data_IF_992222140503
#
_entry.id   IF_992222140503
#
_cell.length_a   1.000
_cell.length_b   1.000
_cell.length_c   1.000
_cell.angle_alpha   90.00
_cell.angle_beta   90.00
_cell.angle_gamma   90.00
#
_symmetry.space_group_name_H-M   'P 1'
#
loop_
_entity.id
_entity.type
_entity.pdbx_description
1 polymer ?
#
# COMPACT_ATOMS: atom_id res chain seq x y z
N UNK A 1 -42.30 64.73 8.61
CA UNK A 1 -41.66 63.91 8.53
C UNK A 1 -41.34 63.49 10.19
N UNK A 2 -41.43 62.05 9.79
CA UNK A 2 -41.56 61.19 11.35
C UNK A 2 -39.92 60.61 11.70
N UNK A 3 -39.84 60.93 12.76
CA UNK A 3 -38.52 60.99 13.01
C UNK A 3 -37.91 58.79 13.07
N UNK A 4 -36.01 59.21 12.93
CA UNK A 4 -35.79 58.08 13.07
C UNK A 4 -35.18 57.35 14.59
N UNK A 5 -35.26 57.39 15.29
CA UNK A 5 -34.59 57.01 16.71
C UNK A 5 -33.45 55.71 16.02
N UNK A 6 -32.40 56.05 16.79
CA UNK A 6 -31.11 55.17 16.65
C UNK A 6 -31.47 53.86 17.34
N UNK A 7 -32.36 52.88 16.84
CA UNK A 7 -32.48 51.43 17.31
C UNK A 7 -31.22 50.44 18.32
N UNK A 8 -31.40 51.22 19.24
CA UNK A 8 -30.97 49.82 20.32
C UNK A 8 -29.99 48.92 19.47
N UNK A 9 -28.77 48.48 19.41
CA UNK A 9 -28.07 47.11 19.10
C UNK A 9 -28.61 46.38 20.60
N UNK A 10 -29.22 45.21 20.06
CA UNK A 10 -30.20 44.32 21.06
C UNK A 10 -28.49 43.71 21.79
N UNK A 11 -28.43 43.70 23.20
CA UNK A 11 -27.27 42.43 23.49
C UNK A 11 -27.33 40.67 23.26
N UNK A 12 -28.74 40.87 22.58
CA UNK A 12 -29.17 39.86 22.16
C UNK A 12 -28.50 38.87 21.19
N UNK A 13 -28.26 39.98 20.10
CA UNK A 13 -27.61 39.40 19.28
C UNK A 13 -26.11 38.95 19.43
N UNK A 14 -25.45 39.80 20.32
CA UNK A 14 -24.41 39.17 20.45
C UNK A 14 -24.12 37.84 21.18
N UNK A 15 -25.18 37.49 22.14
CA UNK A 15 -25.38 36.41 22.93
C UNK A 15 -25.56 35.34 22.22
N UNK A 16 -26.61 35.34 21.13
CA UNK A 16 -26.73 34.36 19.97
C UNK A 16 -25.46 33.89 19.62
N UNK A 17 -24.64 34.88 18.87
CA UNK A 17 -23.52 34.56 18.35
C UNK A 17 -22.69 33.85 18.96
N UNK A 18 -22.16 33.71 20.21
CA UNK A 18 -21.44 33.43 21.26
C UNK A 18 -22.10 32.26 21.81
N UNK A 19 -23.38 31.99 21.25
CA UNK A 19 -23.81 30.40 22.07
C UNK A 19 -23.89 29.43 20.16
N UNK A 20 -23.99 30.80 19.17
CA UNK A 20 -23.58 29.65 17.91
C UNK A 20 -22.63 29.70 17.74
N UNK A 21 -21.03 30.14 18.09
CA UNK A 21 -19.89 29.71 18.40
C UNK A 21 -19.18 28.74 19.07
N UNK A 22 -20.13 28.49 20.44
CA UNK A 22 -20.10 27.16 21.30
C UNK A 22 -20.37 26.35 20.96
N UNK A 23 -21.61 25.80 20.15
CA UNK A 23 -21.98 25.05 19.87
C UNK A 23 -21.32 24.32 18.93
N UNK A 24 -20.82 25.75 17.85
CA UNK A 24 -19.99 24.88 16.47
C UNK A 24 -18.46 24.46 17.15
N UNK A 25 -18.20 24.95 18.32
CA UNK A 25 -17.06 24.44 18.67
C UNK A 25 -17.13 22.72 19.31
N UNK A 26 -18.57 23.02 19.80
CA UNK A 26 -18.42 21.70 20.66
C UNK A 26 -18.88 20.07 19.84
N UNK A 27 -19.06 20.63 18.45
CA UNK A 27 -19.32 19.91 17.29
C UNK A 27 -18.11 19.63 16.75
N UNK A 28 -17.14 20.38 16.49
CA UNK A 28 -15.55 20.57 16.06
C UNK A 28 -14.97 19.44 17.11
N UNK A 29 -15.10 19.93 18.32
CA UNK A 29 -14.01 18.84 19.15
C UNK A 29 -14.10 17.70 19.35
N UNK A 30 -15.73 17.10 18.65
CA UNK A 30 -16.02 15.65 18.80
C UNK A 30 -15.67 14.82 17.69
N UNK A 31 -15.14 15.90 16.37
CA UNK A 31 -14.35 15.58 15.52
C UNK A 31 -13.02 15.35 15.76
N UNK A 32 -12.95 13.93 16.21
CA UNK A 32 -11.13 13.66 15.89
C UNK A 32 -10.83 13.48 14.44
N UNK A 33 -10.02 14.64 14.55
CA UNK A 33 -9.20 14.75 13.03
C UNK A 33 -8.03 13.45 13.57
N UNK A 34 -8.38 12.30 13.15
CA UNK A 34 -7.66 11.33 13.19
C UNK A 34 -6.19 11.45 12.64
N UNK A 35 -5.73 11.63 13.84
CA UNK A 35 -3.80 12.55 13.73
C UNK A 35 -3.24 11.62 12.63
N UNK A 36 -3.10 12.18 11.61
CA UNK A 36 -2.72 11.69 10.31
C UNK A 36 -1.15 10.69 11.08
N UNK A 37 -1.26 9.46 10.90
CA UNK A 37 0.12 8.68 11.05
C UNK A 37 1.27 9.29 10.47
N UNK A 38 2.24 9.51 11.06
CA UNK A 38 3.48 9.83 9.99
C UNK A 38 3.88 8.61 8.72
N UNK A 39 2.78 7.44 9.01
CA UNK A 39 2.84 7.41 7.46
C UNK A 39 1.53 6.75 7.64
N UNK A 40 1.34 7.08 6.08
CA UNK A 40 0.20 6.73 5.25
C UNK A 40 -0.34 5.47 5.22
N UNK A 41 -1.07 5.05 4.93
CA UNK A 41 -2.13 3.70 4.36
C UNK A 41 -1.11 3.35 3.16
N UNK A 42 -0.83 4.67 1.75
CA UNK A 42 0.38 3.98 1.07
C UNK A 42 1.37 3.65 1.40
N UNK A 43 1.75 4.79 2.25
CA UNK A 43 3.35 4.07 2.53
C UNK A 43 3.62 2.74 3.84
N UNK A 44 2.67 2.42 3.75
CA UNK A 44 2.36 0.80 4.33
C UNK A 44 2.39 0.10 3.11
N UNK A 45 1.72 0.07 2.24
CA UNK A 45 1.79 -0.71 0.78
C UNK A 45 3.00 -0.60 0.39
N UNK A 46 4.00 0.60 0.23
CA UNK A 46 4.53 0.19 -0.23
C UNK A 46 6.40 0.03 0.10
N UNK A 47 5.72 -0.47 1.65
CA UNK A 47 6.66 -1.12 2.55
C UNK A 47 6.80 -2.85 2.24
N UNK A 48 5.32 -2.90 2.28
CA UNK A 48 4.80 -4.30 1.44
C UNK A 48 5.53 -5.16 0.20
N UNK A 49 5.87 -4.22 -0.73
CA UNK A 49 5.79 -4.41 -1.89
C UNK A 49 7.62 -4.68 -1.84
N UNK A 50 8.43 -4.22 -0.72
CA UNK A 50 9.80 -4.80 -0.64
C UNK A 50 9.69 -6.51 0.15
N UNK A 51 9.15 -6.81 1.25
CA UNK A 51 9.02 -7.58 1.65
C UNK A 51 8.87 -8.69 0.98
N UNK A 52 8.22 -8.77 0.18
CA UNK A 52 7.59 -9.93 -0.71
C UNK A 52 8.39 -9.84 -2.30
N UNK A 53 9.17 -8.88 -2.45
CA UNK A 53 9.70 -9.21 -3.25
C UNK A 53 11.14 -10.21 -3.87
N UNK A 54 10.82 -10.96 -5.16
CA UNK A 54 11.16 -12.30 -5.13
C UNK A 54 12.99 -12.12 -4.65
N UNK A 55 13.06 -12.77 -4.09
CA UNK A 55 14.77 -12.70 -3.74
C UNK A 55 15.48 -13.85 -4.38
N UNK A 56 16.49 -13.90 -5.77
CA UNK A 56 16.42 -14.77 -6.53
C UNK A 56 17.55 -15.47 -5.62
N UNK A 57 17.06 -17.04 -5.44
CA UNK A 57 17.95 -18.16 -4.87
C UNK A 57 19.57 -17.59 -5.60
N UNK A 58 21.05 -17.51 -4.64
CA UNK A 58 22.03 -17.40 -5.17
C UNK A 58 22.17 -19.35 -5.60
N UNK A 59 22.65 -19.55 -7.03
CA UNK A 59 22.99 -20.31 -7.35
C UNK A 59 24.42 -20.60 -6.83
N UNK A 60 25.22 -22.02 -6.39
CA UNK A 60 26.41 -22.61 -6.43
C UNK A 60 26.64 -22.00 -7.29
N UNK A 61 28.06 -21.83 -7.32
CA UNK A 61 28.72 -21.79 -8.52
C UNK A 61 29.46 -23.13 -8.89
N UNK A 62 28.53 -23.70 -10.11
CA UNK A 62 29.46 -25.22 -10.61
C UNK A 62 30.42 -24.67 -11.37
N UNK A 63 31.18 -25.87 -11.11
CA UNK A 63 32.53 -25.39 -12.07
C UNK A 63 32.55 -26.17 -13.49
N UNK A 64 33.18 -25.29 -14.48
CA UNK A 64 33.38 -25.69 -15.62
C UNK A 64 33.21 -27.39 -15.95
N UNK A 65 34.01 -28.52 -15.03
CA UNK A 65 34.16 -29.75 -15.22
C UNK A 65 32.36 -30.60 -15.41
N UNK A 66 32.01 -30.13 -13.83
CA UNK A 66 30.84 -30.31 -13.27
C UNK A 66 29.62 -29.95 -14.68
N UNK A 67 29.78 -28.61 -15.20
CA UNK A 67 28.85 -28.55 -16.26
C UNK A 67 29.02 -29.59 -17.37
N UNK A 68 30.52 -29.75 -17.90
CA UNK A 68 30.39 -30.42 -19.06
C UNK A 68 30.17 -32.24 -18.20
N UNK A 69 30.07 -32.54 -17.39
CA UNK A 69 30.35 -34.05 -17.11
C UNK A 69 28.25 -34.02 -16.96
N UNK A 70 27.70 -33.30 -16.59
CA UNK A 70 25.72 -32.65 -16.79
C UNK A 70 25.73 -32.68 -18.22
N UNK A 71 26.23 -32.01 -18.80
CA UNK A 71 26.08 -32.78 -20.37
C UNK A 71 26.13 -33.87 -20.95
N UNK A 72 27.87 -34.12 -20.50
CA UNK A 72 27.76 -35.99 -21.38
C UNK A 72 26.50 -36.63 -21.14
N UNK A 73 26.25 -36.36 -19.07
CA UNK A 73 25.45 -37.60 -18.77
C UNK A 73 23.89 -37.21 -19.26
N UNK A 74 23.43 -35.78 -19.57
CA UNK A 74 22.46 -35.46 -20.43
C UNK A 74 22.14 -36.01 -21.69
N UNK A 75 23.09 -35.96 -22.52
CA UNK A 75 23.35 -36.87 -24.08
C UNK A 75 23.21 -38.10 -23.56
N UNK A 76 23.99 -39.20 -23.00
CA UNK A 76 23.74 -40.26 -22.73
C UNK A 76 22.44 -40.85 -22.23
N UNK A 77 22.03 -39.58 -21.31
CA UNK A 77 20.93 -40.45 -21.20
C UNK A 77 19.47 -39.98 -22.48
N UNK A 78 19.54 -38.98 -23.04
CA UNK A 78 18.81 -39.19 -24.20
C UNK A 78 18.73 -40.00 -25.31
N UNK A 79 20.42 -40.45 -25.14
CA UNK A 79 20.59 -41.48 -26.40
C UNK A 79 20.08 -43.25 -25.67
N UNK A 80 19.86 -43.46 -24.55
CA UNK A 80 19.41 -44.84 -23.24
C UNK A 80 18.07 -44.31 -22.85
N UNK A 81 17.61 -43.28 -22.95
CA UNK A 81 16.42 -43.07 -22.23
C UNK A 81 15.39 -43.95 -23.16
N UNK A 82 13.83 -44.16 -22.66
CA UNK A 82 12.95 -45.32 -23.13
C UNK A 82 12.19 -44.09 -23.74
N UNK A 83 11.50 -44.65 -25.11
CA UNK A 83 10.99 -43.89 -25.89
C UNK A 83 9.45 -43.41 -25.58
N UNK A 84 9.06 -43.35 -24.29
CA UNK A 84 7.62 -42.59 -23.76
C UNK A 84 8.37 -41.44 -22.67
N UNK A 85 7.75 -40.85 -23.26
CA UNK A 85 8.44 -39.31 -22.84
C UNK A 85 7.34 -39.20 -21.97
N UNK A 86 7.70 -39.27 -20.86
CA UNK A 86 6.75 -38.62 -19.33
C UNK A 86 6.77 -36.86 -19.46
N UNK A 87 6.22 -36.23 -20.46
CA UNK A 87 5.36 -34.72 -19.75
C UNK A 87 6.35 -33.96 -19.51
N UNK A 88 7.33 -33.47 -20.63
CA UNK A 88 7.89 -32.28 -20.44
C UNK A 88 7.33 -31.32 -21.14
N UNK A 89 6.20 -31.01 -20.85
CA UNK A 89 5.20 -29.71 -20.46
C UNK A 89 5.39 -28.82 -21.60
N UNK A 90 5.93 -29.08 -22.75
CA UNK A 90 5.88 -28.90 -24.20
C UNK A 90 4.45 -28.50 -24.73
N UNK A 91 3.14 -28.36 -24.69
CA UNK A 91 1.95 -28.01 -25.29
C UNK A 91 2.30 -27.14 -26.22
N UNK A 92 1.83 -27.49 -27.79
CA UNK A 92 1.81 -26.86 -28.48
C UNK A 92 0.24 -26.24 -28.50
#
# INVERSE_FOLDING_TARGET
MSGKDPGHGEPDDAHERELIDLEFQSMVEGLSLDESSPTTYLDELDKFEDQNRFQPPAPPKVGLGETFKRAINSIKKWKNGPTFRDDDGAAL
#
